data_IF_122358269174
#
_entry.id   IF_122358269174
#
_cell.length_a   1.000
_cell.length_b   1.000
_cell.length_c   1.000
_cell.angle_alpha   90.00
_cell.angle_beta   90.00
_cell.angle_gamma   90.00
#
_symmetry.space_group_name_H-M   'P 1'
#
loop_
_entity.id
_entity.type
_entity.pdbx_description
1 polymer ?
#
# COMPACT_ATOMS: atom_id res chain seq x y z
N UNK A 1 13.54 10.14 1.00
CA UNK A 1 13.58 8.86 0.61
C UNK A 1 12.38 9.02 -0.64
N UNK A 2 12.50 7.34 -1.54
CA UNK A 2 11.36 7.60 -2.37
C UNK A 2 9.96 7.06 -2.29
N UNK A 3 8.80 7.23 -3.00
CA UNK A 3 7.78 6.58 -2.66
C UNK A 3 7.26 5.75 -4.07
N UNK A 4 6.77 5.17 -3.76
CA UNK A 4 5.99 4.18 -4.25
C UNK A 4 4.87 4.01 -4.75
N UNK A 5 4.43 4.09 -5.79
CA UNK A 5 2.77 3.83 -6.01
C UNK A 5 2.78 2.17 -7.04
N UNK A 6 1.93 1.58 -6.55
CA UNK A 6 1.25 0.53 -7.28
C UNK A 6 0.27 0.32 -8.04
N UNK A 7 0.16 0.67 -9.00
CA UNK A 7 -1.25 1.12 -9.82
C UNK A 7 -1.90 -0.03 -11.21
N UNK A 8 -2.89 -0.60 -10.56
CA UNK A 8 -3.65 -1.98 -11.72
C UNK A 8 -4.25 -1.10 -12.44
N UNK A 9 -4.97 -1.46 -13.85
CA UNK A 9 -5.48 -0.86 -15.00
C UNK A 9 -6.89 -0.58 -14.69
N UNK A 10 -7.68 -0.87 -13.12
CA UNK A 10 -9.06 -0.97 -12.60
C UNK A 10 -9.18 0.49 -11.98
N UNK A 11 -9.34 1.65 -11.94
CA UNK A 11 -10.11 2.65 -11.98
C UNK A 11 -11.08 2.72 -11.83
N UNK A 12 -11.72 2.68 -11.16
CA UNK A 12 -13.52 3.03 -11.44
C UNK A 12 -14.01 4.95 -11.24
N UNK A 13 -12.79 5.59 -11.17
CA UNK A 13 -12.92 6.94 -10.87
C UNK A 13 -12.04 7.60 -11.73
N UNK A 14 -12.02 6.97 -12.93
CA UNK A 14 -10.93 8.05 -13.77
C UNK A 14 -9.68 8.47 -13.45
N UNK A 15 -8.88 7.53 -12.53
CA UNK A 15 -7.69 7.90 -11.29
C UNK A 15 -8.49 9.06 -11.12
N UNK A 16 -9.12 8.93 -9.54
CA UNK A 16 -8.88 10.17 -8.81
C UNK A 16 -9.11 9.64 -7.52
N UNK A 17 -8.54 8.85 -7.61
CA UNK A 17 -8.29 8.85 -6.29
C UNK A 17 -6.47 9.08 -5.92
N UNK A 18 -5.59 8.33 -6.70
CA UNK A 18 -4.07 8.97 -6.90
C UNK A 18 -4.22 9.94 -7.47
N UNK A 19 -4.98 11.22 -7.84
CA UNK A 19 -4.98 12.24 -8.12
C UNK A 19 -4.99 12.85 -6.32
N UNK A 20 -5.79 12.68 -5.53
CA UNK A 20 -6.32 13.18 -4.35
C UNK A 20 -4.86 12.55 -3.43
N UNK A 21 -4.30 11.28 -3.62
CA UNK A 21 -3.44 10.89 -3.03
C UNK A 21 -1.76 11.67 -2.86
N UNK A 22 -1.65 11.70 -4.39
CA UNK A 22 -0.37 12.92 -4.32
C UNK A 22 -0.69 14.45 -4.09
N UNK A 23 -1.85 15.10 -4.29
CA UNK A 23 -2.04 15.98 -3.58
C UNK A 23 -1.93 15.89 -1.99
N UNK A 24 -2.57 15.52 -1.44
CA UNK A 24 -2.09 15.11 -0.08
C UNK A 24 -0.68 14.64 0.72
N UNK A 25 -0.09 14.01 -0.12
CA UNK A 25 1.22 13.58 -0.14
C UNK A 25 1.72 15.04 -0.47
N UNK A 26 1.64 15.43 -1.18
CA UNK A 26 2.55 17.17 -1.85
C UNK A 26 2.70 17.96 -0.57
N UNK A 27 1.06 17.81 0.36
CA UNK A 27 1.15 18.97 1.01
C UNK A 27 1.38 18.57 2.47
N UNK A 28 1.98 17.49 2.81
CA UNK A 28 2.02 17.36 4.34
C UNK A 28 3.06 15.87 4.02
N UNK A 29 3.98 15.49 2.98
CA UNK A 29 4.88 14.78 3.22
C UNK A 29 6.25 15.71 3.36
N UNK A 30 7.63 15.07 4.22
CA UNK A 30 8.84 16.25 3.55
C UNK A 30 9.44 14.90 4.06
N UNK A 31 10.90 15.18 3.41
CA UNK A 31 11.75 14.63 2.61
C UNK A 31 11.43 13.56 1.96
N UNK A 32 10.78 13.48 0.80
CA UNK A 32 10.44 12.91 -0.37
C UNK A 32 11.43 13.18 -1.32
N UNK A 33 11.95 12.19 -1.79
CA UNK A 33 13.18 12.74 -2.98
C UNK A 33 12.03 12.04 -4.47
N UNK A 34 12.11 10.88 -5.17
CA UNK A 34 11.43 10.66 -5.92
C UNK A 34 10.21 10.43 -5.72
N UNK A 35 9.59 10.14 -6.78
CA UNK A 35 7.90 9.29 -6.98
C UNK A 35 8.19 8.55 -8.06
N UNK A 36 7.60 7.10 -7.80
CA UNK A 36 7.81 6.01 -8.71
C UNK A 36 6.33 5.67 -8.80
N UNK A 37 5.93 5.29 -10.06
CA UNK A 37 4.62 4.88 -10.33
C UNK A 37 5.01 3.24 -10.96
N UNK A 38 4.42 2.48 -10.61
CA UNK A 38 4.81 1.10 -11.10
C UNK A 38 2.96 0.56 -11.49
N UNK A 39 3.21 0.41 -13.11
CA UNK A 39 1.72 -0.34 -13.74
C UNK A 39 1.56 0.80 -14.08
N UNK A 40 0.28 1.31 -14.70
CA UNK A 40 -0.44 2.09 -15.41
C UNK A 40 0.13 3.67 -15.08
N UNK A 41 0.32 4.54 -16.02
CA UNK A 41 0.57 6.36 -16.28
C UNK A 41 -0.63 6.66 -15.96
N UNK A 42 -1.56 7.24 -15.41
CA UNK A 42 -2.74 8.33 -15.16
C UNK A 42 -2.32 9.39 -15.88
N UNK A 43 -3.17 10.13 -17.04
CA UNK A 43 -2.61 10.92 -18.08
C UNK A 43 -2.34 12.60 -17.50
N UNK A 44 -2.76 12.60 -16.43
CA UNK A 44 -2.12 13.55 -16.26
C UNK A 44 -1.00 14.02 -14.84
N UNK A 45 -0.46 12.88 -14.78
CA UNK A 45 0.80 12.60 -14.18
C UNK A 45 2.21 13.59 -14.83
N UNK A 46 2.98 13.73 -14.57
CA UNK A 46 3.86 14.42 -14.78
C UNK A 46 4.92 14.29 -13.87
N UNK A 47 6.56 14.12 -14.30
CA UNK A 47 8.02 14.20 -12.98
C UNK A 47 7.88 13.23 -12.30
N UNK A 48 7.66 11.81 -12.68
CA UNK A 48 7.63 11.04 -12.20
C UNK A 48 8.69 9.82 -12.45
N UNK A 49 9.07 8.64 -11.73
CA UNK A 49 9.53 7.57 -12.82
C UNK A 49 8.75 6.99 -12.70
N UNK A 50 8.64 6.49 -14.52
CA UNK A 50 7.30 5.59 -14.54
C UNK A 50 7.81 4.20 -15.09
N UNK A 51 7.52 3.08 -14.40
CA UNK A 51 7.68 1.54 -15.16
C UNK A 51 6.62 1.02 -15.04
N UNK A 52 6.20 0.62 -16.59
CA UNK A 52 5.35 -0.15 -17.05
C UNK A 52 5.02 -1.70 -16.97
N UNK A 53 4.07 -1.61 -16.05
CA UNK A 53 3.83 -3.14 -15.43
C UNK A 53 2.79 -3.82 -15.45
N UNK A 54 2.38 -5.12 -16.08
CA UNK A 54 1.12 -5.91 -16.12
C UNK A 54 0.47 -6.19 -14.77
N UNK A 55 -0.68 -6.91 -15.18
CA UNK A 55 -1.35 -7.09 -14.07
C UNK A 55 -1.30 -8.93 -14.34
N UNK A 56 -0.68 -9.95 -14.88
CA UNK A 56 -1.41 -11.34 -14.93
C UNK A 56 -0.83 -12.76 -13.70
N UNK A 57 -0.95 -11.60 -12.85
CA UNK A 57 -1.38 -12.60 -11.94
C UNK A 57 -2.41 -12.67 -10.49
N UNK A 58 -3.03 -12.99 -9.69
CA UNK A 58 -4.02 -12.31 -9.00
C UNK A 58 -3.09 -11.45 -8.16
N UNK A 59 -4.30 -10.19 -7.56
CA UNK A 59 -3.57 -8.79 -7.25
C UNK A 59 -2.64 -8.77 -5.81
N UNK A 60 -2.46 -9.99 -4.99
CA UNK A 60 -1.52 -10.13 -3.75
C UNK A 60 -0.41 -10.44 -4.63
N UNK A 61 -0.19 -11.25 -6.12
CA UNK A 61 0.85 -11.55 -6.71
C UNK A 61 1.91 -10.27 -7.33
N UNK A 62 0.26 -9.89 -8.04
CA UNK A 62 0.61 -8.43 -8.91
C UNK A 62 1.20 -7.31 -7.68
N UNK A 63 1.05 -7.12 -6.92
CA UNK A 63 1.78 -6.41 -5.37
C UNK A 63 3.46 -7.01 -5.80
N UNK A 64 3.43 -8.28 -5.46
CA UNK A 64 5.22 -8.34 -5.65
C UNK A 64 5.65 -8.09 -6.89
N UNK A 65 4.97 -8.22 -7.68
CA UNK A 65 5.57 -8.15 -9.09
C UNK A 65 6.00 -6.91 -9.25
N UNK A 66 5.25 -5.28 -8.90
CA UNK A 66 5.29 -4.08 -8.59
C UNK A 66 6.50 -3.44 -8.38
N UNK A 67 6.16 -4.22 -6.71
CA UNK A 67 7.34 -3.53 -5.86
C UNK A 67 9.11 -4.31 -6.60
N UNK A 68 9.16 -5.76 -7.03
CA UNK A 68 10.35 -5.99 -7.57
C UNK A 68 10.96 -5.20 -8.53
N UNK A 69 9.85 -4.79 -9.75
CA UNK A 69 9.77 -3.86 -10.85
C UNK A 69 10.33 -2.80 -10.33
N UNK A 70 10.02 -1.80 -9.15
CA UNK A 70 10.60 -1.10 -8.59
C UNK A 70 12.32 -0.83 -8.19
N UNK A 71 12.33 -2.47 -7.19
CA UNK A 71 13.60 -2.89 -7.29
C UNK A 71 14.31 -2.50 -8.48
N UNK A 72 14.19 -3.17 -9.49
CA UNK A 72 14.93 -3.35 -10.51
C UNK A 72 15.29 -2.01 -11.47
N UNK A 73 14.32 -1.07 -11.08
CA UNK A 73 14.03 0.30 -11.38
C UNK A 73 15.11 1.29 -10.48
N UNK A 74 15.60 1.29 -9.80
CA UNK A 74 16.89 1.65 -8.84
C UNK A 74 15.97 2.62 -7.95
N UNK A 75 14.99 2.08 -7.42
CA UNK A 75 14.41 3.25 -6.04
C UNK A 75 15.14 2.82 -4.68
N UNK A 76 14.99 4.06 -4.10
CA UNK A 76 16.38 4.20 -3.13
C UNK A 76 16.02 2.83 -2.13
N UNK A 77 17.47 1.94 -1.01
CA UNK A 77 17.19 1.14 -0.16
C UNK A 77 15.79 1.07 0.53
N UNK A 78 15.52 2.17 1.31
CA UNK A 78 14.26 2.34 1.63
C UNK A 78 13.35 3.08 0.94
N UNK A 79 11.71 2.70 1.36
CA UNK A 79 11.15 3.35 0.26
C UNK A 79 9.26 3.31 0.97
N UNK A 80 8.79 4.30 0.71
CA UNK A 80 7.50 4.21 1.12
C UNK A 80 6.01 3.59 0.38
N UNK A 81 5.86 2.44 0.15
CA UNK A 81 4.75 1.97 0.19
C UNK A 81 3.61 2.95 0.29
N UNK A 82 2.86 3.69 -1.30
CA UNK A 82 1.68 4.68 -0.95
C UNK A 82 0.81 3.47 -2.05
N UNK A 83 -0.45 3.25 -1.48
CA UNK A 83 -1.56 3.10 -3.13
C UNK A 83 -2.31 4.74 -3.14
N UNK A 84 -2.89 4.37 -4.14
CA UNK A 84 -3.93 4.63 -4.97
C UNK A 84 -4.97 5.85 -3.95
N UNK A 85 -5.64 4.85 -3.42
CA UNK A 85 -6.65 5.17 -2.09
C UNK A 85 -6.15 5.89 -0.70
N UNK A 86 -4.93 6.26 -0.20
CA UNK A 86 -4.42 6.68 0.82
C UNK A 86 -4.43 7.71 0.49
N UNK A 87 -5.02 9.09 1.90
CA UNK A 87 -4.90 10.25 1.72
C UNK A 87 -4.48 10.65 3.35
N UNK A 88 -3.27 11.84 3.12
CA UNK A 88 -2.76 11.74 4.07
C UNK A 88 -3.21 13.39 5.00
N UNK A 89 -3.16 12.95 6.02
CA UNK A 89 -4.27 14.20 6.53
C UNK A 89 -3.50 15.14 7.48
N UNK A 90 -2.61 15.18 7.53
CA UNK A 90 -1.13 15.60 8.87
C UNK A 90 -0.24 15.83 8.16
N UNK A 91 0.79 16.04 8.59
CA UNK A 91 2.13 16.19 8.66
C UNK A 91 2.87 15.02 8.86
N UNK A 92 3.70 14.80 8.10
CA UNK A 92 4.42 13.70 8.36
C UNK A 92 6.26 13.81 7.43
N UNK A 93 6.92 12.75 8.46
CA UNK A 93 8.47 12.76 7.58
C UNK A 93 8.22 11.17 7.02
N UNK A 94 8.58 10.86 5.49
CA UNK A 94 8.35 9.90 5.62
C UNK A 94 9.71 8.90 5.29
N UNK A 95 10.34 9.19 6.33
CA UNK A 95 11.92 8.03 6.68
C UNK A 95 11.20 7.96 8.02
N UNK A 96 10.42 9.02 8.51
CA UNK A 96 10.10 8.15 10.27
C UNK A 96 8.61 7.36 9.79
N UNK A 97 8.01 7.37 9.49
CA UNK A 97 6.47 6.66 9.30
C UNK A 97 6.29 5.69 10.23
N UNK A 98 5.74 5.39 11.10
CA UNK A 98 5.67 4.16 11.73
C UNK A 98 5.10 2.84 10.99
N UNK A 99 5.88 1.62 11.44
CA UNK A 99 5.06 0.54 11.06
C UNK A 99 3.49 0.34 12.14
N UNK A 100 2.34 -0.34 11.29
CA UNK A 100 0.98 -0.06 12.04
C UNK A 100 0.57 -1.47 11.79
N UNK A 101 -0.24 -2.28 12.95
CA UNK A 101 -1.01 -3.40 12.56
C UNK A 101 -2.38 -3.35 13.11
N UNK A 102 -3.29 -3.99 12.70
CA UNK A 102 -4.57 -3.93 13.00
C UNK A 102 -4.78 -4.71 14.20
N UNK A 103 -3.76 -5.66 14.86
CA UNK A 103 -4.13 -6.85 15.78
C UNK A 103 -3.24 -7.95 15.69
N UNK A 104 -3.58 -8.71 16.34
CA UNK A 104 -3.12 -10.24 15.70
C UNK A 104 -3.84 -10.88 14.83
N UNK A 105 -3.27 -11.84 14.31
CA UNK A 105 -4.29 -12.55 13.21
C UNK A 105 -4.52 -13.73 13.38
N UNK A 106 -5.50 -14.73 13.75
CA UNK A 106 -6.30 -15.46 13.76
C UNK A 106 -7.19 -16.32 12.74
N UNK A 107 -7.30 -17.28 12.31
CA UNK A 107 -7.69 -18.47 11.47
C UNK A 107 -9.67 -17.91 11.22
N UNK A 108 -10.04 -17.57 10.42
CA UNK A 108 -11.43 -16.81 9.91
C UNK A 108 -11.92 -18.23 9.56
N UNK A 109 -12.92 -18.53 10.03
CA UNK A 109 -14.23 -19.43 9.18
C UNK A 109 -15.27 -19.22 8.23
N UNK A 110 -15.12 -19.85 7.32
CA UNK A 110 -15.57 -19.04 6.30
C UNK A 110 -15.28 -18.47 5.33
N UNK A 111 -14.07 -18.25 5.07
CA UNK A 111 -13.17 -16.99 4.37
C UNK A 111 -14.17 -16.60 3.30
N UNK A 112 -14.29 -15.86 3.12
CA UNK A 112 -14.17 -14.31 1.71
C UNK A 112 -12.38 -14.98 1.14
N UNK A 113 -12.61 -14.78 -0.10
CA UNK A 113 -11.41 -14.91 -1.55
C UNK A 113 -9.76 -14.16 -0.75
N UNK A 114 -10.48 -12.83 -0.59
CA UNK A 114 -9.42 -12.21 0.35
C UNK A 114 -9.12 -12.95 1.90
N UNK A 115 -10.01 -13.04 2.90
CA UNK A 115 -9.52 -13.74 3.78
C UNK A 115 -8.78 -15.15 3.88
N UNK A 116 -9.54 -15.24 2.48
CA UNK A 116 -8.74 -16.99 1.90
C UNK A 116 -6.98 -16.51 1.92
N UNK A 117 -6.74 -15.86 1.56
CA UNK A 117 -5.43 -15.15 1.29
C UNK A 117 -4.66 -14.83 2.84
N UNK A 118 -5.68 -14.30 3.75
CA UNK A 118 -5.33 -13.79 5.08
C UNK A 118 -5.04 -15.27 5.45
N UNK A 119 -5.89 -16.11 5.75
CA UNK A 119 -5.38 -17.54 6.57
C UNK A 119 -4.31 -18.24 5.75
N UNK A 120 -4.12 -18.40 4.21
CA UNK A 120 -2.94 -18.84 3.93
C UNK A 120 -1.54 -17.95 4.34
N UNK A 121 -1.42 -17.06 4.43
CA UNK A 121 -0.37 -16.19 5.06
C UNK A 121 -0.03 -16.39 6.53
N UNK A 122 -1.36 -16.76 7.31
CA UNK A 122 -0.79 -16.98 8.54
C UNK A 122 -0.50 -18.62 8.45
N UNK A 123 -1.06 -19.11 8.64
CA UNK A 123 -0.20 -20.57 8.12
C UNK A 123 0.69 -20.78 7.34
N UNK A 124 1.06 -20.14 6.41
CA UNK A 124 2.51 -20.17 5.70
C UNK A 124 3.65 -19.87 7.03
N UNK A 125 3.32 -18.07 7.74
CA UNK A 125 4.26 -17.97 8.72
C UNK A 125 4.05 -18.70 9.62
N UNK A 126 3.04 -19.58 10.69
CA UNK A 126 3.27 -20.33 11.60
C UNK A 126 3.88 -21.84 11.47
N UNK A 127 3.82 -22.39 9.92
CA UNK A 127 4.90 -22.98 9.26
C UNK A 127 6.84 -22.93 9.24
N UNK A 128 6.81 -21.37 9.32
CA UNK A 128 7.95 -21.16 9.63
C UNK A 128 8.47 -20.36 10.93
N UNK A 129 7.64 -21.11 11.56
CA UNK A 129 8.08 -20.86 13.43
C UNK A 129 7.80 -19.62 13.63
N UNK A 130 6.72 -18.69 13.31
CA UNK A 130 6.10 -17.42 13.57
C UNK A 130 5.48 -18.01 14.66
N UNK A 131 5.29 -17.66 15.71
CA UNK A 131 4.39 -18.07 17.01
C UNK A 131 3.28 -16.70 16.98
N UNK A 132 3.25 -15.96 17.09
CA UNK A 132 2.68 -14.42 16.76
C UNK A 132 2.56 -13.97 15.20
N UNK A 133 1.32 -13.84 14.96
CA UNK A 133 1.29 -12.97 13.19
C UNK A 133 0.46 -12.44 13.22
N UNK A 134 1.19 -10.97 12.98
CA UNK A 134 0.51 -9.76 13.14
C UNK A 134 -0.15 -9.31 11.88
N UNK A 135 -1.07 -8.31 11.57
CA UNK A 135 -1.73 -8.03 10.82
C UNK A 135 -1.28 -6.48 10.15
N UNK A 136 -0.26 -6.51 9.41
CA UNK A 136 0.69 -5.31 8.95
C UNK A 136 0.07 -4.78 7.41
N UNK A 137 -1.88 -5.70 7.20
CA UNK A 137 -2.39 -5.47 6.11
C UNK A 137 -3.53 -4.10 6.55
N UNK A 138 -2.59 -3.01 7.16
CA UNK A 138 -3.51 -1.67 7.02
C UNK A 138 -3.96 -0.43 6.37
N UNK A 139 -4.73 -0.11 5.94
CA UNK A 139 -4.96 0.45 4.52
C UNK A 139 -4.19 2.21 5.05
N UNK A 140 -2.91 1.86 5.58
CA UNK A 140 -1.82 3.05 5.77
C UNK A 140 -0.77 2.53 5.07
N UNK A 141 0.41 4.00 4.63
CA UNK A 141 1.77 3.53 4.42
C UNK A 141 2.71 2.82 4.67
N UNK A 142 3.57 2.20 3.92
CA UNK A 142 4.44 1.04 4.85
C UNK A 142 5.73 1.51 4.39
N UNK A 143 7.20 1.19 4.90
CA UNK A 143 8.21 1.39 4.43
C UNK A 143 8.63 -0.08 4.22
N UNK A 144 8.99 0.10 2.95
CA UNK A 144 9.79 -1.25 3.00
C UNK A 144 11.61 -1.02 2.66
N UNK A 145 12.33 -2.05 2.78
CA UNK A 145 13.99 -2.02 2.79
C UNK A 145 13.83 -3.05 1.35
N UNK A 146 14.69 -2.45 0.12
CA UNK A 146 15.42 -3.67 -0.82
C UNK A 146 15.65 -4.93 -0.48
N UNK A 147 17.32 -4.45 0.03
CA UNK A 147 17.47 -6.07 0.81
C UNK A 147 16.27 -7.08 1.43
N UNK A 148 15.83 -6.48 2.22
CA UNK A 148 14.35 -7.44 2.90
C UNK A 148 13.68 -7.82 2.35
N UNK A 149 13.06 -7.01 0.93
CA UNK A 149 11.67 -7.57 0.42
C UNK A 149 12.48 -8.49 -0.85
N UNK A 150 13.42 -8.24 -1.42
CA UNK A 150 14.02 -9.35 -1.76
C UNK A 150 14.87 -10.55 -1.50
N UNK A 151 14.10 -11.27 -0.02
CA UNK A 151 14.08 -12.03 0.27
C UNK A 151 13.00 -12.64 0.38
N UNK A 152 11.65 -12.21 -0.31
CA UNK A 152 10.72 -12.32 -0.64
C UNK A 152 10.47 -13.13 -2.08
N UNK A 153 11.69 -12.95 -2.51
CA UNK A 153 11.36 -13.61 -3.89
C UNK A 153 11.56 -14.69 -4.56
N UNK A 154 11.45 -15.49 -3.51
CA UNK A 154 12.10 -16.79 -3.79
C UNK A 154 10.35 -17.73 -3.06
N UNK A 155 9.92 -17.11 -2.50
CA UNK A 155 8.63 -17.46 -2.07
C UNK A 155 7.51 -16.77 -3.04
N UNK A 156 7.64 -15.59 -3.60
CA UNK A 156 6.85 -15.33 -4.91
C UNK A 156 6.83 -16.05 -6.62
N UNK A 157 7.78 -16.64 -6.11
CA UNK A 157 7.92 -17.75 -7.40
C UNK A 157 7.24 -18.82 -7.59
N UNK A 158 7.64 -19.35 -6.23
CA UNK A 158 6.70 -20.16 -5.71
C UNK A 158 5.13 -20.16 -5.84
N UNK A 159 4.31 -18.96 -5.54
CA UNK A 159 3.17 -18.88 -5.37
C UNK A 159 2.58 -18.01 -6.52
N UNK A 160 3.41 -17.80 -7.02
CA UNK A 160 2.92 -16.54 -8.29
C UNK A 160 1.74 -17.14 -9.42
N UNK A 161 1.31 -18.26 -9.42
CA UNK A 161 0.34 -19.04 -10.13
C UNK A 161 -0.80 -19.42 -9.53
N UNK A 162 -0.39 -19.13 -8.09
CA UNK A 162 -1.20 -19.72 -7.47
C UNK A 162 -2.75 -19.18 -7.34
N UNK A 163 -4.19 -19.75 -7.26
CA UNK A 163 -5.68 -18.88 -6.75
C UNK A 163 -5.82 -17.98 -6.29
N UNK A 164 -4.57 -17.94 -5.04
CA UNK A 164 -5.08 -17.44 -3.55
C UNK A 164 -3.40 -17.38 -3.41
N UNK A 165 -2.82 -16.03 -3.39
CA UNK A 165 -1.54 -15.75 -3.40
C UNK A 165 -1.27 -15.57 -1.30
N UNK A 166 0.11 -14.88 -1.14
CA UNK A 166 0.00 -14.59 -0.08
C UNK A 166 0.18 -13.13 0.11
N UNK A 167 -0.08 -12.25 1.20
CA UNK A 167 0.27 -10.80 1.61
C UNK A 167 1.42 -10.46 1.66
N UNK A 168 1.67 -9.91 0.29
CA UNK A 168 3.08 -8.97 0.72
C UNK A 168 3.78 -8.61 2.03
N UNK A 169 2.48 -7.47 2.62
CA UNK A 169 2.67 -6.42 3.75
C UNK A 169 2.72 -7.43 4.72
N UNK A 170 1.83 -8.52 4.93
CA UNK A 170 1.70 -8.91 6.10
C UNK A 170 3.12 -10.10 6.29
N UNK A 171 3.81 -10.51 5.49
CA UNK A 171 5.05 -11.32 5.14
C UNK A 171 5.91 -10.61 5.70
N UNK A 172 6.00 -9.42 4.87
CA UNK A 172 7.01 -8.67 5.11
C UNK A 172 7.14 -8.12 6.34
N UNK A 173 5.99 -7.34 6.93
CA UNK A 173 6.32 -7.13 7.85
C UNK A 173 6.33 -8.11 9.41
N UNK A 174 5.81 -9.69 8.99
CA UNK A 174 6.02 -10.30 10.30
C UNK A 174 7.57 -10.82 10.26
N UNK A 175 8.13 -10.60 9.05
CA UNK A 175 9.54 -11.08 8.72
C UNK A 175 10.56 -10.29 8.86
N UNK A 176 10.47 -8.96 9.09
CA UNK A 176 11.26 -7.67 8.53
C UNK A 176 11.37 -7.06 9.85
N UNK A 177 9.91 -6.62 10.37
CA UNK A 177 9.70 -5.00 10.99
C UNK A 177 9.60 -5.70 12.56
N UNK A 178 10.79 -4.81 13.72
CA UNK A 178 10.92 -5.45 14.78
C UNK A 178 9.85 -4.29 15.76
N UNK A 179 9.20 -3.32 15.52
CA UNK A 179 8.48 -2.56 16.07
C UNK A 179 7.30 -1.83 15.81
N UNK A 180 6.22 -1.99 15.81
CA UNK A 180 4.83 -1.20 15.02
C UNK A 180 4.52 -0.85 16.52
N UNK A 181 2.63 -0.25 15.85
CA UNK A 181 2.44 0.50 16.43
C UNK A 181 0.31 -0.20 16.04
N UNK A 182 -0.49 -0.43 17.38
CA UNK A 182 -1.77 -0.85 16.74
C UNK A 182 -2.90 0.19 16.84
N UNK A 183 -2.80 0.29 15.56
CA UNK A 183 -4.34 0.73 14.72
C UNK A 183 -6.06 0.25 14.70
N UNK A 184 -6.59 1.13 14.34
CA UNK A 184 -7.86 1.49 14.23
C UNK A 184 -7.60 1.40 12.69
N UNK A 185 -7.93 0.66 11.53
CA UNK A 185 -7.48 0.50 9.84
C UNK A 185 -8.17 1.92 9.83
N UNK A 186 -7.39 2.49 8.69
CA UNK A 186 -8.23 3.61 8.10
C UNK A 186 -9.05 3.90 7.23
N UNK A 187 -9.19 2.60 6.64
CA UNK A 187 -10.18 2.25 5.61
C UNK A 187 -11.86 2.76 5.67
N UNK A 188 -12.29 3.76 4.93
CA UNK A 188 -13.77 4.33 4.97
C UNK A 188 -14.07 2.77 3.78
N UNK A 189 -15.34 2.42 4.19
CA UNK A 189 -16.19 1.51 3.84
C UNK A 189 -17.64 2.02 2.85
N UNK A 190 -17.53 3.27 3.61
CA UNK A 190 -19.12 3.99 3.60
C UNK A 190 -18.64 5.62 3.48
N UNK A 191 -19.71 6.22 2.87
CA UNK A 191 -19.59 7.66 2.70
C UNK A 191 -19.18 8.31 4.39
N UNK A 192 -19.32 8.06 5.27
CA UNK A 192 -18.78 8.53 6.50
C UNK A 192 -17.26 8.55 6.57
N UNK A 193 -17.25 10.43 6.60
CA UNK A 193 -15.75 10.56 7.04
C UNK A 193 -15.43 10.15 8.70
N UNK A 194 -14.50 9.45 8.50
CA UNK A 194 -13.49 8.89 9.82
C UNK A 194 -12.74 9.82 10.33
N UNK A 195 -12.64 9.88 11.84
CA UNK A 195 -11.72 10.67 12.41
C UNK A 195 -9.90 10.73 11.77
N UNK A 196 -9.30 11.30 11.77
CA UNK A 196 -8.01 10.71 11.49
C UNK A 196 -7.47 10.09 12.54
N UNK A 197 -6.82 8.56 12.08
CA UNK A 197 -6.09 7.89 12.92
C UNK A 197 -5.03 8.06 13.07
N UNK A 198 -4.19 7.50 13.97
CA UNK A 198 -3.12 7.52 14.73
C UNK A 198 -1.79 7.72 13.26
N UNK A 199 -2.37 6.89 12.19
CA UNK A 199 -1.17 6.80 11.11
C UNK A 199 -1.67 7.87 10.22
N UNK A 200 -2.50 8.91 10.52
CA UNK A 200 -2.63 10.25 10.32
C UNK A 200 -3.05 10.27 8.65
N UNK A 201 -3.44 9.50 8.39
CA UNK A 201 -4.18 8.65 7.07
C UNK A 201 -5.38 8.04 6.80
N UNK A 202 -6.12 8.42 5.86
CA UNK A 202 -7.01 7.89 5.52
C UNK A 202 -7.43 6.79 4.38
N UNK A 203 -8.26 6.08 3.70
CA UNK A 203 -8.42 5.19 2.79
C UNK A 203 -9.68 4.91 2.40
N UNK A 204 -10.31 5.16 0.70
CA UNK A 204 -11.03 5.18 0.90
C UNK A 204 -11.60 3.42 -0.35
N UNK A 205 -12.79 2.96 -0.15
CA UNK A 205 -13.45 2.16 -0.94
C UNK A 205 -14.06 3.01 -1.72
N UNK A 206 -14.48 2.31 -3.01
CA UNK A 206 -14.80 2.44 -4.52
C UNK A 206 -16.45 3.22 -3.94
N UNK A 207 -17.23 2.69 -2.63
CA UNK A 207 -18.70 3.45 -1.90
C UNK A 207 -18.02 4.49 -1.47
N UNK A 208 -16.95 5.22 -1.63
CA UNK A 208 -16.74 6.58 -1.07
C UNK A 208 -16.88 7.97 -1.77
N UNK A 209 -17.67 7.94 -2.31
CA UNK A 209 -17.09 8.86 -3.92
C UNK A 209 -17.44 10.15 -3.03
N UNK A 210 -18.90 10.14 -2.48
CA UNK A 210 -19.34 11.74 -1.90
C UNK A 210 -17.89 12.01 -1.10
N UNK A 211 -17.31 11.57 0.27
CA UNK A 211 -16.36 11.32 0.96
C UNK A 211 -15.35 11.98 0.32
N UNK A 212 -15.06 11.43 -1.04
CA UNK A 212 -13.66 12.07 -2.14
C UNK A 212 -14.09 12.98 -2.50
N UNK A 213 -15.04 13.43 -3.04
CA UNK A 213 -15.81 14.97 -3.08
C UNK A 213 -15.38 16.30 -1.58
N UNK A 214 -15.50 15.28 -1.11
CA UNK A 214 -15.22 16.03 0.00
C UNK A 214 -13.55 16.61 0.39
N UNK A 215 -12.68 15.84 0.04
CA UNK A 215 -11.65 15.75 0.41
C UNK A 215 -10.75 16.32 -0.87
N UNK A 216 -11.42 16.14 -1.98
CA UNK A 216 -11.29 17.29 -3.18
C UNK A 216 -11.13 18.97 -2.91
N UNK A 217 -12.54 19.13 -2.21
CA UNK A 217 -12.70 20.25 -1.59
C UNK A 217 -11.28 20.94 -0.87
N UNK A 218 -11.00 19.71 0.53
CA UNK A 218 -9.67 20.07 1.12
C UNK A 218 -8.56 20.54 0.54
N UNK A 219 -8.22 19.89 -0.64
CA UNK A 219 -6.84 19.94 -1.70
C UNK A 219 -7.28 20.39 -3.01
N UNK A 220 -7.50 21.34 -3.09
CA UNK A 220 -8.17 22.18 -4.17
C UNK A 220 -6.65 21.95 -5.21
N UNK A 221 -5.88 22.53 -4.64
CA UNK A 221 -4.46 22.75 -5.52
C UNK A 221 -3.61 21.48 -5.71
N UNK A 222 -3.04 21.39 -7.01
CA UNK A 222 -2.47 20.24 -7.56
C UNK A 222 -1.12 20.53 -7.13
N UNK A 223 -0.84 18.91 -7.16
CA UNK A 223 0.28 18.96 -6.52
C UNK A 223 1.61 18.82 -7.68
N UNK A 224 2.60 18.95 -7.40
CA UNK A 224 3.89 19.34 -8.07
C UNK A 224 3.98 18.39 -9.43
N UNK A 225 3.47 16.98 -9.12
CA UNK A 225 3.58 15.87 -9.71
C UNK A 225 2.21 15.84 -11.09
N UNK A 226 1.31 16.88 -11.30
CA UNK A 226 -0.31 17.12 -11.63
C UNK A 226 0.49 18.33 -12.84
N UNK A 227 -0.39 17.71 -14.23
CA UNK A 227 0.19 18.56 -15.35
C UNK A 227 -0.65 19.59 -14.93
#
# INVERSE_FOLDING_TARGET
>A
MDILYILGYGSTMYDWEIRLSLRTLDKYATNVDRVFIVGKLPAFVKDVIHIPCGDPYQPSNNHFLKVFAAIDGNISENFLLMNDDFYMMRPFDVEKYPYYVRGKMELIENPSRYQKMLNRTLTYLQDKGHKTVWHYGCHCPIIYNKTNFLQLKPIFEKVKYDLIGLSPRILYGNMFVKRHRTINDPKMHEDVLMEVNDAGCLSSSPKCQHVLNSICKMFPKRSRWEK
#
